data_IF_660809732233
#
_entry.id   IF_660809732233
#
_cell.length_a   1.000
_cell.length_b   1.000
_cell.length_c   1.000
_cell.angle_alpha   90.00
_cell.angle_beta   90.00
_cell.angle_gamma   90.00
#
_symmetry.space_group_name_H-M   'P 1'
#
loop_
_entity.id
_entity.type
_entity.pdbx_description
1 polymer ?
#
# COMPACT_ATOMS: atom_id res chain seq x y z
N UNK A 1 14.89 3.92 -10.76
CA UNK A 1 14.85 2.12 -12.70
C UNK A 1 13.60 2.70 -12.98
N UNK A 2 13.73 2.70 -14.15
CA UNK A 2 12.34 3.30 -14.86
C UNK A 2 11.69 1.93 -15.80
N UNK A 3 10.31 1.98 -15.66
CA UNK A 3 9.79 0.70 -16.18
C UNK A 3 9.10 0.98 -17.76
N UNK A 4 9.29 0.24 -18.65
CA UNK A 4 8.59 0.91 -19.33
C UNK A 4 7.60 0.53 -19.81
N UNK A 5 6.50 1.05 -20.33
CA UNK A 5 5.08 0.62 -20.99
C UNK A 5 5.05 -0.34 -21.61
N UNK A 6 4.18 -1.54 -21.36
CA UNK A 6 4.04 -3.05 -21.80
C UNK A 6 3.04 -3.43 -21.43
N UNK A 7 1.81 -3.70 -22.13
CA UNK A 7 0.60 -3.54 -21.90
C UNK A 7 0.12 -4.81 -21.20
N UNK A 8 1.15 -5.82 -20.76
CA UNK A 8 1.02 -7.19 -19.82
C UNK A 8 1.42 -6.33 -18.15
N UNK A 9 2.28 -5.31 -18.23
CA UNK A 9 2.37 -4.70 -16.84
C UNK A 9 0.77 -4.88 -15.88
N UNK A 10 1.54 -5.89 -14.42
CA UNK A 10 0.18 -6.14 -13.57
C UNK A 10 1.02 -5.36 -12.69
N UNK A 11 0.38 -4.37 -11.94
CA UNK A 11 0.58 -3.59 -10.79
C UNK A 11 -0.56 -3.88 -9.65
N UNK A 12 0.32 -5.00 -9.01
CA UNK A 12 -0.45 -5.26 -7.35
C UNK A 12 0.03 -4.08 -6.51
N UNK A 13 -0.53 -3.53 -6.08
CA UNK A 13 -0.90 -3.43 -4.36
C UNK A 13 -1.34 -3.58 -3.42
N UNK A 14 0.11 -3.61 -2.58
CA UNK A 14 0.36 -4.56 -1.59
C UNK A 14 0.37 -3.94 -0.46
N UNK A 15 -0.18 -4.30 0.87
CA UNK A 15 -0.37 -3.19 2.27
C UNK A 15 0.54 -3.63 2.81
N UNK A 16 1.23 -2.81 3.30
CA UNK A 16 2.80 -2.73 3.76
C UNK A 16 2.46 -3.77 4.92
N UNK A 17 1.49 -3.92 5.71
CA UNK A 17 0.99 -5.01 6.81
C UNK A 17 0.60 -6.24 6.68
N UNK A 18 0.30 -6.52 5.25
CA UNK A 18 -0.90 -7.37 4.99
C UNK A 18 0.55 -8.72 4.87
N UNK A 19 -0.14 -10.08 5.15
CA UNK A 19 0.93 -11.33 4.91
C UNK A 19 2.10 -11.17 3.86
N UNK A 20 1.18 -10.87 2.83
CA UNK A 20 1.98 -10.88 1.82
C UNK A 20 3.25 -10.01 1.71
N UNK A 21 2.93 -8.48 2.10
CA UNK A 21 3.86 -7.90 1.95
C UNK A 21 5.25 -8.38 3.68
N UNK A 22 4.28 -8.79 4.23
CA UNK A 22 5.89 -9.30 5.43
C UNK A 22 6.36 -10.41 4.30
N UNK A 23 5.67 -10.94 3.93
CA UNK A 23 6.56 -12.33 3.11
C UNK A 23 7.35 -12.11 1.74
N UNK A 24 7.08 -11.02 1.37
CA UNK A 24 7.96 -10.30 0.22
C UNK A 24 8.80 -9.93 1.35
N UNK A 25 8.82 -9.14 2.16
CA UNK A 25 9.90 -8.46 3.69
C UNK A 25 11.22 -9.80 3.46
N UNK A 26 10.63 -10.39 4.14
CA UNK A 26 11.41 -11.79 4.68
C UNK A 26 11.99 -12.92 3.64
N UNK A 27 11.63 -12.52 2.55
CA UNK A 27 12.06 -13.25 1.51
C UNK A 27 12.88 -11.98 0.20
N UNK A 28 12.51 -11.05 -0.03
CA UNK A 28 13.28 -10.21 -0.47
C UNK A 28 14.98 -9.95 0.06
N UNK A 29 15.75 -9.89 -0.71
CA UNK A 29 17.22 -9.27 -0.30
C UNK A 29 16.69 -7.98 -0.55
N UNK A 30 17.75 -7.14 0.66
CA UNK A 30 18.02 -5.76 0.66
C UNK A 30 17.58 -5.27 -0.71
N UNK A 31 17.40 -5.78 -2.05
CA UNK A 31 17.46 -4.81 -3.40
C UNK A 31 16.57 -4.10 -3.85
N UNK A 32 16.59 -2.97 -4.30
CA UNK A 32 15.43 -1.97 -5.26
C UNK A 32 14.33 -2.68 -6.24
N UNK A 33 15.24 -3.88 -6.31
CA UNK A 33 14.45 -4.71 -7.63
C UNK A 33 14.47 -6.35 -7.24
N UNK A 34 13.78 -7.34 -6.62
CA UNK A 34 14.55 -8.42 -6.45
C UNK A 34 12.90 -9.08 -7.33
N UNK A 35 14.32 -10.47 -7.75
CA UNK A 35 13.07 -11.71 -8.76
C UNK A 35 12.41 -12.19 -7.56
N UNK A 36 10.86 -12.51 -7.87
CA UNK A 36 9.64 -13.10 -7.26
C UNK A 36 9.92 -14.73 -7.85
N UNK A 37 9.87 -15.25 -6.87
CA UNK A 37 10.22 -16.85 -6.55
C UNK A 37 8.96 -17.30 -7.45
N UNK A 38 9.20 -18.46 -8.88
CA UNK A 38 8.45 -18.35 -9.12
C UNK A 38 7.09 -19.11 -9.27
N UNK A 39 7.31 -19.77 -7.94
CA UNK A 39 6.14 -20.21 -7.31
C UNK A 39 4.91 -19.27 -7.09
N UNK A 40 5.46 -18.07 -6.34
CA UNK A 40 4.40 -16.88 -6.02
C UNK A 40 4.21 -16.56 -7.27
N UNK A 41 5.25 -16.39 -8.26
CA UNK A 41 4.52 -15.49 -9.73
C UNK A 41 3.50 -16.21 -9.99
N UNK A 42 3.84 -17.69 -10.11
CA UNK A 42 2.71 -18.95 -11.03
C UNK A 42 1.04 -18.81 -9.54
N UNK A 43 1.31 -18.31 -8.52
CA UNK A 43 0.42 -18.19 -7.62
C UNK A 43 -0.68 -16.90 -8.06
N UNK A 44 0.49 -15.65 -8.02
CA UNK A 44 -0.32 -14.17 -8.87
C UNK A 44 -0.80 -14.66 -10.09
N UNK A 45 -0.70 -15.52 -10.82
CA UNK A 45 -1.17 -15.52 -12.06
C UNK A 45 -2.75 -16.57 -11.71
N UNK A 46 -2.85 -16.88 -10.90
CA UNK A 46 -4.47 -17.28 -10.27
C UNK A 46 -5.03 -16.41 -9.30
N UNK A 47 -4.80 -14.96 -9.32
CA UNK A 47 -5.11 -13.79 -9.00
C UNK A 47 -4.11 -13.86 -7.61
N UNK A 48 -4.62 -13.09 -6.46
CA UNK A 48 -3.93 -12.45 -5.29
C UNK A 48 -4.16 -13.16 -3.97
N UNK A 49 -5.53 -13.32 -4.20
CA UNK A 49 -6.61 -14.44 -3.03
C UNK A 49 -5.35 -15.78 -3.41
N UNK A 50 -5.22 -17.03 -4.37
CA UNK A 50 -4.14 -17.36 -4.51
C UNK A 50 -2.82 -17.36 -3.46
N UNK A 51 -2.60 -16.71 -3.68
CA UNK A 51 -1.18 -16.04 -2.40
C UNK A 51 -1.97 -15.87 -1.07
N UNK A 52 -2.41 -15.44 -1.18
CA UNK A 52 -3.09 -14.96 0.14
C UNK A 52 -3.47 -16.66 1.20
N UNK A 53 -4.06 -16.93 0.13
CA UNK A 53 -4.71 -18.79 1.27
C UNK A 53 -3.58 -19.34 2.20
N UNK A 54 -2.31 -19.48 1.56
CA UNK A 54 -1.44 -19.82 2.24
C UNK A 54 -0.74 -19.19 3.05
N UNK A 55 -0.65 -17.82 3.27
CA UNK A 55 0.08 -16.82 4.24
C UNK A 55 -0.64 -16.97 5.66
N UNK A 56 0.10 -17.03 6.37
CA UNK A 56 -0.51 -16.72 7.79
C UNK A 56 -0.71 -15.67 8.17
N UNK A 57 -2.04 -15.24 8.48
CA UNK A 57 -1.81 -13.48 9.05
C UNK A 57 -1.17 -13.54 10.34
N UNK A 58 0.15 -12.50 10.02
CA UNK A 58 0.91 -12.32 11.38
C UNK A 58 -0.06 -11.14 12.32
N UNK A 59 0.16 -11.30 13.77
CA UNK A 59 -0.89 -10.03 14.50
C UNK A 59 0.41 -9.02 14.59
N UNK A 60 -0.37 -8.01 14.08
CA UNK A 60 0.23 -6.44 14.61
C UNK A 60 0.42 -6.62 16.37
N UNK A 61 1.22 -5.45 16.62
CA UNK A 61 0.98 -4.78 17.75
C UNK A 61 -0.34 -4.06 18.03
N UNK A 62 -0.85 -4.76 19.34
CA UNK A 62 -2.31 -4.31 19.45
C UNK A 62 -2.25 -2.83 19.57
N UNK A 63 -1.24 -1.83 20.10
CA UNK A 63 -1.73 -0.83 19.82
C UNK A 63 -1.06 -0.37 18.50
N UNK A 64 -0.18 -0.54 17.66
CA UNK A 64 -0.40 -0.17 16.41
C UNK A 64 -1.43 -0.39 15.27
N UNK A 65 -2.38 -1.37 15.38
CA UNK A 65 -3.21 -1.84 15.06
C UNK A 65 -4.58 -0.89 15.55
N UNK A 66 -5.09 -0.52 16.87
CA UNK A 66 -5.63 0.31 16.98
C UNK A 66 -5.39 2.17 16.18
N UNK A 67 -4.20 2.21 15.90
CA UNK A 67 -3.63 3.53 15.61
C UNK A 67 -4.04 3.84 14.01
N UNK A 68 -3.81 2.64 13.48
CA UNK A 68 -3.57 2.01 12.13
C UNK A 68 -5.45 2.01 11.80
N UNK A 69 -6.48 1.58 12.69
CA UNK A 69 -8.06 1.74 12.58
C UNK A 69 -8.10 3.02 13.03
N UNK A 70 -7.62 3.62 13.74
CA UNK A 70 -8.17 5.26 13.88
C UNK A 70 -7.41 6.10 12.57
N UNK A 71 -6.26 5.82 12.20
CA UNK A 71 -6.02 6.35 10.37
C UNK A 71 -6.60 6.46 9.67
N UNK A 72 -7.31 5.06 9.24
CA UNK A 72 -8.11 4.45 8.34
C UNK A 72 -9.15 5.15 8.14
N UNK A 73 -9.80 6.03 9.68
CA UNK A 73 -11.03 5.92 9.23
C UNK A 73 -11.24 7.65 9.17
N UNK A 74 -10.08 8.80 8.52
CA UNK A 74 -9.72 9.76 8.64
C UNK A 74 -9.77 9.98 7.40
N UNK A 75 -10.92 10.57 6.81
CA UNK A 75 -10.20 10.68 4.77
C UNK A 75 -9.56 12.10 5.05
N UNK A 76 -9.81 13.61 5.75
CA UNK A 76 -8.99 14.40 5.24
C UNK A 76 -8.24 14.42 6.84
N UNK A 77 -6.87 14.98 6.51
CA UNK A 77 -6.28 15.30 7.55
C UNK A 77 -5.97 14.46 8.80
N UNK A 78 -4.43 13.65 8.41
CA UNK A 78 -4.05 12.55 9.01
C UNK A 78 -3.44 13.87 10.60
N UNK A 79 -4.22 13.25 11.60
CA UNK A 79 -3.95 13.49 12.98
C UNK A 79 -3.16 12.11 13.32
N UNK A 80 -2.22 12.21 13.56
CA UNK A 80 -1.00 11.28 14.22
C UNK A 80 -1.07 11.25 15.40
N UNK A 81 -1.66 12.75 16.23
CA UNK A 81 -1.63 12.47 17.07
C UNK A 81 -2.44 11.94 17.73
N UNK A 82 -3.68 12.52 16.91
CA UNK A 82 -4.88 11.85 17.39
C UNK A 82 -5.19 10.41 17.04
N UNK A 83 -4.57 9.57 16.38
CA UNK A 83 -4.29 8.35 16.69
C UNK A 83 -3.17 7.51 17.29
N UNK A 84 -2.08 8.55 17.74
CA UNK A 84 -1.32 7.70 18.76
C UNK A 84 -2.12 8.14 20.16
N UNK A 85 -2.66 8.99 20.61
CA UNK A 85 -3.87 9.13 21.73
C UNK A 85 -4.88 7.93 21.79
N UNK A 86 -5.25 7.44 20.93
CA UNK A 86 -6.82 6.63 20.73
C UNK A 86 -6.08 5.14 20.94
N UNK A 87 -4.45 4.96 20.51
CA UNK A 87 -3.81 4.27 21.15
C UNK A 87 -3.20 3.87 22.46
N UNK A 88 -3.12 5.13 23.37
CA UNK A 88 -2.60 5.23 24.34
C UNK A 88 -0.84 5.81 24.51
N UNK A 89 -0.43 5.76 23.20
CA UNK A 89 0.60 6.32 23.37
C UNK A 89 1.48 7.62 22.82
N UNK A 90 2.31 7.57 23.09
CA UNK A 90 3.24 8.69 22.48
C UNK A 90 3.10 8.89 20.63
N UNK A 91 3.75 10.21 19.99
CA UNK A 91 3.85 9.92 18.82
C UNK A 91 5.35 9.33 18.80
N UNK A 92 5.99 9.46 19.23
CA UNK A 92 7.66 9.06 19.53
C UNK A 92 7.26 7.50 19.09
N UNK A 93 6.20 7.28 20.37
CA UNK A 93 6.47 5.36 20.41
C UNK A 93 5.46 4.84 19.27
N UNK A 94 4.83 5.49 19.28
CA UNK A 94 3.61 5.20 17.94
C UNK A 94 4.66 4.92 16.67
N UNK A 95 5.18 5.62 16.42
CA UNK A 95 6.61 5.58 15.14
C UNK A 95 7.62 4.93 15.42
N UNK A 96 7.99 4.57 16.04
CA UNK A 96 8.98 3.22 16.61
C UNK A 96 7.93 1.82 16.44
N UNK A 97 7.18 1.78 16.61
CA UNK A 97 6.18 0.16 16.65
C UNK A 97 6.04 0.62 14.91
N UNK A 98 5.53 1.11 14.55
CA UNK A 98 5.44 1.07 12.84
C UNK A 98 6.27 1.32 12.01
N UNK A 99 7.41 1.73 12.19
CA UNK A 99 8.93 1.23 11.85
C UNK A 99 9.60 -0.13 11.77
N UNK A 100 9.16 -0.27 13.32
CA UNK A 100 9.53 -2.15 13.31
C UNK A 100 8.67 -3.27 13.01
N UNK A 101 7.19 -2.84 12.87
CA UNK A 101 6.27 -3.64 12.33
C UNK A 101 6.17 -3.85 11.46
N UNK A 102 5.68 -2.44 10.40
CA UNK A 102 5.50 -2.93 8.84
C UNK A 102 6.81 -2.39 7.81
N UNK A 103 8.18 -2.08 8.42
CA UNK A 103 9.23 -2.53 7.44
C UNK A 103 8.93 -0.76 7.13
N UNK A 104 7.79 -0.11 6.83
CA UNK A 104 7.96 1.74 6.75
C UNK A 104 7.57 2.17 7.96
N UNK A 105 8.06 3.69 7.23
CA UNK A 105 7.77 4.40 8.48
C UNK A 105 6.25 4.52 7.99
N UNK A 106 5.42 5.59 9.05
CA UNK A 106 4.10 5.82 9.47
C UNK A 106 3.92 6.68 8.34
N UNK A 107 4.34 8.26 8.05
CA UNK A 107 4.29 8.92 7.14
C UNK A 107 4.31 7.74 5.44
N UNK A 108 5.46 6.93 5.11
CA UNK A 108 4.68 6.22 3.99
C UNK A 108 3.64 5.40 3.60
N UNK A 109 3.77 4.76 4.84
CA UNK A 109 2.12 3.99 5.08
C UNK A 109 1.18 4.92 4.93
N UNK A 110 0.64 6.38 5.27
CA UNK A 110 0.34 7.18 5.01
C UNK A 110 0.08 7.42 3.57
N UNK A 111 1.17 7.74 3.04
CA UNK A 111 1.25 8.31 1.35
C UNK A 111 0.82 6.95 0.25
N UNK A 112 1.17 5.43 1.10
CA UNK A 112 0.52 4.48 0.81
C UNK A 112 -0.74 4.37 0.77
N UNK A 113 -1.40 4.37 1.61
CA UNK A 113 -3.15 4.87 1.59
C UNK A 113 -4.02 5.36 1.06
N UNK A 114 -3.12 6.56 0.76
CA UNK A 114 -3.53 7.74 -0.16
C UNK A 114 -3.56 7.22 -1.62
N UNK A 115 -2.86 6.66 -2.07
CA UNK A 115 -2.22 5.67 -3.36
C UNK A 115 -3.52 4.85 -3.31
N UNK A 116 -3.79 3.92 -2.54
CA UNK A 116 -4.37 2.80 -2.85
C UNK A 116 -6.34 3.23 -2.77
N UNK A 117 -6.06 4.21 -1.65
CA UNK A 117 -7.59 4.98 -2.42
C UNK A 117 -7.73 5.27 -3.65
N UNK A 118 -7.02 6.50 -3.94
CA UNK A 118 -6.84 6.84 -5.59
C UNK A 118 -7.27 5.85 -6.84
N UNK A 119 -5.92 5.13 -6.62
CA UNK A 119 -5.99 3.80 -7.42
C UNK A 119 -7.49 2.70 -7.06
N UNK A 120 -8.18 2.63 -6.18
CA UNK A 120 -9.35 1.86 -6.13
C UNK A 120 -10.08 2.31 -6.71
N UNK A 121 -10.52 3.72 -7.79
CA UNK A 121 -11.50 4.47 -8.41
C UNK A 121 -10.70 4.08 -9.75
N UNK A 122 -9.55 4.03 -10.38
CA UNK A 122 -9.23 3.54 -11.20
C UNK A 122 -10.34 2.76 -12.52
N UNK A 123 -9.80 1.11 -12.01
CA UNK A 123 -10.69 0.31 -12.09
C UNK A 123 -12.12 0.20 -12.87
N UNK A 124 -12.34 1.40 -12.17
CA UNK A 124 -14.04 1.56 -12.17
C UNK A 124 -14.66 2.51 -13.61
N UNK A 125 -13.06 2.81 -14.36
CA UNK A 125 -13.33 3.95 -15.45
C UNK A 125 -13.54 5.56 -14.65
N UNK A 126 -12.59 5.97 -13.30
CA UNK A 126 -13.03 7.19 -12.49
C UNK A 126 -12.06 7.67 -13.29
N UNK A 127 -11.93 9.08 -13.88
CA UNK A 127 -11.11 10.12 -14.54
C UNK A 127 -10.02 10.17 -13.65
N UNK A 128 -8.70 10.66 -14.13
CA UNK A 128 -7.63 10.83 -13.00
C UNK A 128 -7.80 11.82 -11.86
N UNK A 129 -8.74 12.75 -12.10
CA UNK A 129 -8.65 14.14 -11.35
C UNK A 129 -9.60 13.61 -10.21
N UNK A 130 -10.62 12.52 -10.47
CA UNK A 130 -11.35 12.20 -9.57
C UNK A 130 -10.96 11.32 -8.87
N UNK A 131 -9.85 10.29 -9.13
CA UNK A 131 -9.02 9.62 -8.32
C UNK A 131 -8.35 10.50 -7.50
N UNK A 132 -7.65 11.17 -8.08
CA UNK A 132 -7.02 11.86 -7.52
C UNK A 132 -7.38 12.72 -5.81
N UNK A 133 -8.76 13.38 -6.27
CA UNK A 133 -9.69 14.07 -4.83
C UNK A 133 -10.10 12.62 -3.84
N UNK A 134 -10.04 11.47 -4.34
CA UNK A 134 -10.73 10.55 -3.66
C UNK A 134 -9.52 9.91 -2.38
N UNK A 135 -8.09 10.29 -3.48
CA UNK A 135 -6.71 9.84 -2.64
C UNK A 135 -6.63 11.10 -1.89
N UNK A 136 -6.99 12.08 -1.68
CA UNK A 136 -6.52 13.19 -1.04
C UNK A 136 -5.63 13.99 -1.80
N UNK A 137 -4.93 13.99 -2.78
CA UNK A 137 -4.20 14.52 -3.53
C UNK A 137 -5.02 15.74 -3.84
N UNK A 138 -3.97 16.93 -4.02
CA UNK A 138 -3.86 18.48 -4.77
C UNK A 138 -4.67 18.71 -6.05
N UNK A 139 -4.07 17.83 -6.62
CA UNK A 139 -4.18 17.41 -8.13
C UNK A 139 -4.05 16.26 -8.56
N UNK A 140 -4.12 16.02 -9.68
CA UNK A 140 -3.99 14.79 -11.25
C UNK A 140 -2.05 14.66 -11.38
N UNK A 141 -1.42 15.58 -11.41
CA UNK A 141 -0.20 15.52 -11.79
C UNK A 141 0.69 15.55 -10.09
N UNK A 142 0.27 15.81 -8.93
CA UNK A 142 0.34 15.27 -7.59
C UNK A 142 0.93 14.06 -7.73
N UNK A 143 -1.11 13.65 -7.28
CA UNK A 143 -1.29 12.04 -7.98
C UNK A 143 0.01 11.01 -8.99
N UNK A 144 0.29 11.79 -9.80
CA UNK A 144 1.06 10.79 -10.68
C UNK A 144 2.57 11.05 -10.49
N UNK A 145 3.03 12.38 -10.43
CA UNK A 145 4.19 12.31 -9.52
C UNK A 145 4.55 11.33 -8.42
N UNK A 146 3.57 11.16 -7.44
CA UNK A 146 3.67 10.51 -6.18
C UNK A 146 3.77 8.90 -6.66
N UNK A 147 3.00 8.62 -7.16
CA UNK A 147 3.29 7.20 -7.84
C UNK A 147 4.28 6.63 -8.66
N UNK A 148 4.70 7.27 -9.37
CA UNK A 148 5.88 7.30 -9.72
C UNK A 148 7.33 7.31 -8.95
N UNK A 149 7.32 8.27 -8.29
CA UNK A 149 8.13 7.87 -7.02
C UNK A 149 7.52 6.83 -5.80
N UNK A 150 6.77 6.36 -5.59
CA UNK A 150 6.32 5.52 -4.48
C UNK A 150 6.70 3.86 -5.37
N UNK A 151 5.78 4.08 -6.77
CA UNK A 151 5.79 2.60 -7.45
C UNK A 151 6.51 2.16 -8.88
N UNK A 152 7.10 3.74 -9.28
CA UNK A 152 7.84 3.57 -10.56
C UNK A 152 7.26 3.68 -11.44
N UNK A 153 5.96 3.82 -11.40
CA UNK A 153 4.85 3.81 -12.36
C UNK A 153 3.88 5.06 -12.59
N UNK A 154 2.97 4.92 -13.50
CA UNK A 154 2.22 6.40 -13.59
C UNK A 154 0.71 5.66 -13.84
N UNK A 155 -0.34 6.32 -13.47
CA UNK A 155 -1.54 6.07 -13.86
C UNK A 155 -2.35 4.80 -15.80
N UNK A 156 -1.29 6.27 -16.35
CA UNK A 156 -1.28 5.78 -17.67
C UNK A 156 -0.36 4.96 -18.60
N UNK A 157 0.54 3.77 -17.69
CA UNK A 157 1.42 2.61 -18.13
C UNK A 157 0.83 1.35 -18.07
N UNK A 158 -0.25 1.11 -17.69
CA UNK A 158 -0.97 0.11 -16.93
C UNK A 158 -2.54 0.22 -17.64
N UNK A 159 -3.05 -0.38 -18.41
CA UNK A 159 -4.77 -0.47 -18.97
C UNK A 159 -5.44 -1.63 -17.80
N UNK A 160 -4.64 -2.26 -17.02
CA UNK A 160 -5.54 -3.12 -15.89
C UNK A 160 -4.69 -2.70 -14.46
N UNK A 161 -5.23 -1.96 -14.00
CA UNK A 161 -5.18 -2.05 -12.24
C UNK A 161 -5.57 -2.73 -11.83
N UNK A 162 -5.17 -3.68 -10.83
CA UNK A 162 -6.18 -4.79 -9.68
C UNK A 162 -5.49 -4.00 -8.49
N UNK A 163 -6.49 -4.27 -7.69
CA UNK A 163 -6.18 -4.52 -6.25
C UNK A 163 -6.63 -5.38 -5.74
N UNK A 164 -5.53 -5.85 -4.52
CA UNK A 164 -5.80 -7.30 -3.66
C UNK A 164 -6.61 -6.20 -2.47
N UNK A 165 -7.97 -6.75 -2.50
CA UNK A 165 -8.90 -6.21 -1.32
C UNK A 165 -8.67 -7.07 -0.37
N UNK A 166 -7.86 -6.91 0.70
CA UNK A 166 -8.09 -7.21 2.34
C UNK A 166 -9.43 -7.12 2.62
N UNK A 167 -10.54 -8.67 3.22
CA UNK A 167 -11.94 -7.91 3.82
C UNK A 167 -11.62 -7.47 4.50
N UNK A 168 -12.39 -6.42 5.13
CA UNK A 168 -12.94 -5.41 6.13
C UNK A 168 -12.82 -6.25 7.40
#
# INVERSE_FOLDING_TARGET
HRLEPHPDIQVLLVEPQSPLALYLQSNAPDAPITGVPSSLLANLANGPEAVLSGLKPRALDPTLERALTALRRVVDGVDVAGAARFAGVSVSRLRTIARSELGVTLAEWLVWRKLDRACAALPRGARLVDAAARGGFADQAHLTRTMRRVFGVTPGMSKAWRRTAMPD
#
